data_IF_784579762362
#
_entry.id   IF_784579762362
#
_cell.length_a   1.000
_cell.length_b   1.000
_cell.length_c   1.000
_cell.angle_alpha   90.00
_cell.angle_beta   90.00
_cell.angle_gamma   90.00
#
_symmetry.space_group_name_H-M   'P 1'
#
loop_
_entity.id
_entity.type
_entity.pdbx_description
1 polymer ?
#
# COMPACT_ATOMS: atom_id res chain seq x y z
N UNK A 1 62.24 -25.21 6.89
CA UNK A 1 62.87 -23.96 6.82
C UNK A 1 62.97 -23.64 5.55
N UNK A 2 62.18 -23.63 4.65
CA UNK A 2 61.22 -21.85 4.19
C UNK A 2 62.97 -21.42 3.00
N UNK A 3 62.08 -22.05 1.72
CA UNK A 3 61.97 -21.24 0.53
C UNK A 3 61.79 -21.54 -0.39
N UNK A 4 61.21 -20.76 -1.50
CA UNK A 4 60.81 -20.00 -3.03
C UNK A 4 59.60 -21.16 -3.30
N UNK A 5 58.49 -20.33 -3.56
CA UNK A 5 57.84 -20.65 -4.87
C UNK A 5 57.25 -19.11 -5.01
N UNK A 6 57.88 -18.42 -6.14
CA UNK A 6 57.02 -17.23 -6.85
C UNK A 6 55.79 -17.76 -7.24
N UNK A 7 55.27 -16.62 -6.89
CA UNK A 7 53.64 -17.27 -7.23
C UNK A 7 53.29 -15.85 -7.86
N UNK A 8 53.14 -16.10 -9.52
CA UNK A 8 52.60 -15.00 -10.38
C UNK A 8 51.32 -14.49 -10.12
N UNK A 9 50.90 -12.97 -9.79
CA UNK A 9 50.11 -12.07 -9.72
C UNK A 9 49.04 -12.82 -10.90
N UNK A 10 47.71 -13.43 -10.55
CA UNK A 10 46.75 -13.42 -10.91
C UNK A 10 45.70 -12.18 -10.04
N UNK A 11 46.03 -10.86 -10.35
CA UNK A 11 44.52 -10.35 -10.64
C UNK A 11 43.39 -10.77 -11.27
N UNK A 12 42.73 -11.75 -10.57
CA UNK A 12 41.20 -11.98 -11.54
C UNK A 12 41.00 -10.36 -11.11
N UNK A 13 40.99 -9.73 -12.21
CA UNK A 13 39.81 -8.56 -12.54
C UNK A 13 38.89 -9.56 -12.87
N UNK A 14 37.69 -9.86 -12.04
CA UNK A 14 36.27 -9.87 -11.75
C UNK A 14 35.70 -8.56 -12.40
N UNK A 15 35.46 -8.64 -13.99
CA UNK A 15 34.81 -8.32 -14.95
C UNK A 15 33.27 -8.54 -13.98
N UNK A 16 33.09 -8.13 -13.42
CA UNK A 16 31.47 -7.60 -13.26
C UNK A 16 30.48 -7.31 -14.25
N UNK A 17 30.11 -8.32 -14.82
CA UNK A 17 29.52 -7.48 -16.05
C UNK A 17 28.41 -6.51 -15.17
N UNK A 18 28.68 -5.56 -15.27
CA UNK A 18 27.37 -4.41 -15.48
C UNK A 18 26.76 -4.42 -16.66
N UNK A 19 25.80 -5.65 -16.54
CA UNK A 19 24.57 -5.56 -17.41
C UNK A 19 23.72 -4.16 -16.53
N UNK A 20 24.20 -2.94 -17.35
CA UNK A 20 23.58 -2.01 -17.77
C UNK A 20 22.23 -1.93 -18.38
N UNK A 21 21.12 -2.93 -17.32
CA UNK A 21 19.42 -2.94 -17.47
C UNK A 21 19.20 -1.84 -17.73
N UNK A 22 19.14 -0.85 -18.78
CA UNK A 22 18.27 0.48 -19.19
C UNK A 22 17.03 0.52 -19.15
N UNK A 23 16.83 -0.41 -18.60
CA UNK A 23 14.73 -0.90 -18.30
C UNK A 23 14.67 -0.02 -16.34
N UNK A 24 13.92 1.27 -16.59
CA UNK A 24 13.82 1.82 -15.23
C UNK A 24 13.28 0.73 -14.23
N UNK A 25 14.11 1.09 -13.50
CA UNK A 25 13.73 -0.13 -11.58
C UNK A 25 12.30 0.26 -11.46
N UNK A 26 11.57 -0.87 -11.61
CA UNK A 26 9.52 -0.89 -11.11
C UNK A 26 9.90 -0.28 -9.69
N UNK A 27 10.75 -0.23 -9.14
CA UNK A 27 10.93 -0.03 -7.85
C UNK A 27 11.10 1.98 -7.53
N UNK A 28 11.71 1.99 -8.86
CA UNK A 28 11.95 3.76 -9.08
C UNK A 28 10.69 4.33 -9.11
N UNK A 29 10.04 3.47 -10.20
CA UNK A 29 8.69 4.13 -11.01
C UNK A 29 7.43 3.95 -9.76
N UNK A 30 7.51 3.05 -9.23
CA UNK A 30 6.76 3.11 -7.42
C UNK A 30 7.47 4.16 -6.53
N UNK A 31 8.18 4.73 -6.48
CA UNK A 31 8.65 5.23 -5.63
C UNK A 31 8.17 7.05 -5.79
N UNK A 32 8.63 7.14 -7.50
CA UNK A 32 8.16 8.27 -8.18
C UNK A 32 6.46 8.83 -8.13
N UNK A 33 5.74 7.31 -8.02
CA UNK A 33 4.42 7.58 -7.90
C UNK A 33 4.08 7.55 -6.61
N UNK A 34 4.98 7.16 -5.59
CA UNK A 34 4.48 7.39 -4.31
C UNK A 34 4.31 8.63 -3.74
N UNK A 35 5.49 9.22 -4.18
CA UNK A 35 5.93 10.77 -3.52
C UNK A 35 5.26 11.41 -4.76
N UNK A 36 4.66 11.74 -5.92
CA UNK A 36 4.27 12.40 -6.65
C UNK A 36 2.56 12.26 -5.67
N UNK A 37 1.97 11.35 -5.30
CA UNK A 37 0.75 11.57 -4.18
C UNK A 37 1.20 11.62 -3.09
N UNK A 38 1.72 12.22 -2.64
CA UNK A 38 1.90 12.31 -1.19
C UNK A 38 1.26 13.20 -0.65
N UNK A 39 1.70 14.04 -1.36
CA UNK A 39 0.59 15.89 -1.04
C UNK A 39 -1.17 15.69 -0.93
N UNK A 40 -1.49 14.51 -1.88
CA UNK A 40 -3.09 14.25 -2.26
C UNK A 40 -3.42 13.48 -1.01
N UNK A 41 -2.92 12.05 -0.90
CA UNK A 41 -2.94 11.28 0.57
C UNK A 41 -3.19 12.37 1.61
N UNK A 42 -2.12 13.12 2.26
CA UNK A 42 -2.06 13.56 3.33
C UNK A 42 -3.63 15.08 3.75
N UNK A 43 -3.81 15.44 2.36
CA UNK A 43 -5.41 16.29 2.18
C UNK A 43 -6.56 15.03 2.14
N UNK A 44 -6.42 14.23 1.72
CA UNK A 44 -7.35 13.18 1.47
C UNK A 44 -7.61 11.96 2.35
N UNK A 45 -6.07 11.68 3.03
CA UNK A 45 -6.83 10.80 4.79
C UNK A 45 -7.09 11.66 5.67
N UNK A 46 -7.11 12.91 6.15
CA UNK A 46 -7.27 14.10 6.98
C UNK A 46 -6.97 13.71 8.46
N UNK A 47 -8.04 13.84 9.24
CA UNK A 47 -7.80 13.19 9.95
C UNK A 47 -7.84 11.82 10.67
N UNK A 48 -7.60 10.56 9.75
CA UNK A 48 -7.85 10.00 9.70
C UNK A 48 -9.24 8.62 9.69
N UNK A 49 -10.45 9.30 8.83
CA UNK A 49 -11.69 9.19 9.26
C UNK A 49 -12.05 8.21 7.73
N UNK A 50 -12.96 7.02 7.88
CA UNK A 50 -13.47 6.35 7.04
C UNK A 50 -13.56 6.95 5.49
N UNK A 51 -14.15 7.92 5.34
CA UNK A 51 -14.29 8.87 4.03
C UNK A 51 -13.12 8.85 3.31
N UNK A 52 -12.27 9.79 3.97
CA UNK A 52 -10.92 9.51 3.42
C UNK A 52 -10.02 8.47 2.91
N UNK A 53 -10.50 7.36 3.74
CA UNK A 53 -9.63 6.06 2.93
C UNK A 53 -10.56 5.50 1.63
N UNK A 54 -11.72 5.97 2.03
CA UNK A 54 -12.20 5.40 0.80
C UNK A 54 -11.95 6.72 -0.30
N UNK A 55 -12.05 8.01 -0.19
CA UNK A 55 -11.86 9.03 -1.24
C UNK A 55 -10.27 8.44 -1.85
N UNK A 56 -9.67 8.40 -0.98
CA UNK A 56 -7.95 7.87 -1.34
C UNK A 56 -8.03 6.45 -2.11
N UNK A 57 -9.03 5.60 -2.23
CA UNK A 57 -9.34 4.35 -2.60
C UNK A 57 -7.85 4.42 -4.44
N UNK A 58 -8.80 5.78 -5.39
CA UNK A 58 -7.74 5.76 -6.51
C UNK A 58 -6.24 5.99 -6.41
N UNK A 59 -6.18 6.64 -5.59
CA UNK A 59 -4.43 6.31 -5.19
C UNK A 59 -3.89 5.08 -4.92
N UNK A 60 -4.58 4.68 -3.87
CA UNK A 60 -3.97 3.09 -3.61
C UNK A 60 -3.92 1.94 -4.79
N UNK A 61 -5.33 2.19 -5.51
CA UNK A 61 -5.14 1.02 -6.93
C UNK A 61 -3.86 2.07 -7.79
N UNK A 62 -3.73 3.27 -7.99
CA UNK A 62 -2.48 3.71 -8.41
C UNK A 62 -1.25 3.02 -7.89
N UNK A 63 -1.02 3.34 -6.96
CA UNK A 63 0.10 2.58 -6.02
C UNK A 63 0.36 1.04 -6.44
N UNK A 64 -0.92 0.06 -6.23
CA UNK A 64 -1.51 -1.11 -6.33
C UNK A 64 -0.36 -1.55 -7.74
N UNK A 65 -1.33 -0.43 -9.04
CA UNK A 65 -0.65 -1.09 -10.24
C UNK A 65 0.85 -0.64 -10.39
N UNK A 66 1.30 0.07 -10.05
CA UNK A 66 3.14 0.46 -10.20
C UNK A 66 3.87 -0.13 -9.06
N UNK A 67 3.21 -0.86 -7.99
CA UNK A 67 4.23 -1.62 -7.04
C UNK A 67 4.69 -2.81 -7.63
N UNK A 68 6.18 -2.87 -6.79
CA UNK A 68 6.74 -4.00 -6.99
C UNK A 68 5.78 -5.21 -7.03
N UNK A 69 6.35 -6.68 -7.02
CA UNK A 69 4.87 -8.09 -6.36
C UNK A 69 5.26 -8.24 -5.38
N UNK A 70 6.12 -7.60 -4.46
CA UNK A 70 6.64 -8.11 -3.24
C UNK A 70 5.29 -7.45 -2.21
N UNK A 71 5.31 -6.20 -2.64
CA UNK A 71 4.37 -5.37 -1.86
C UNK A 71 3.04 -4.73 -2.40
N UNK A 72 3.58 -5.29 -3.71
CA UNK A 72 1.79 -5.15 -4.28
C UNK A 72 0.48 -5.99 -3.84
N UNK A 73 0.84 -7.50 -3.44
CA UNK A 73 -0.15 -8.09 -2.43
C UNK A 73 -0.53 -7.18 -1.22
N UNK A 74 0.32 -6.02 -1.08
CA UNK A 74 -0.11 -5.51 0.65
C UNK A 74 -1.44 -4.47 0.24
N UNK A 75 -1.04 -3.66 -0.95
CA UNK A 75 -1.62 -2.99 -2.12
C UNK A 75 -2.88 -3.71 -1.71
N UNK A 76 -2.44 -4.81 -2.56
CA UNK A 76 -4.24 -5.25 -2.94
C UNK A 76 -5.17 -5.38 -1.77
N UNK A 77 -4.22 -5.91 -1.05
CA UNK A 77 -4.88 -6.24 0.43
C UNK A 77 -6.11 -5.05 1.02
N UNK A 78 -5.64 -4.26 1.22
CA UNK A 78 -5.76 -3.11 0.96
C UNK A 78 -7.01 -2.46 0.55
N UNK A 79 -6.82 -2.10 -1.00
CA UNK A 79 -7.37 -2.09 -1.75
C UNK A 79 -8.88 -3.07 -1.71
N UNK A 80 -8.97 -4.07 -1.69
CA UNK A 80 -10.00 -5.26 -1.67
C UNK A 80 -11.03 -4.98 -0.30
N UNK A 81 -10.15 -4.88 0.69
CA UNK A 81 -10.95 -4.40 2.19
C UNK A 81 -11.70 -3.05 2.00
N UNK A 82 -10.83 -1.80 1.33
CA UNK A 82 -11.74 -0.66 1.26
C UNK A 82 -12.56 -0.55 0.43
N UNK A 83 -11.82 -1.07 -1.02
CA UNK A 83 -13.07 -1.21 -1.85
C UNK A 83 -14.41 -2.42 -1.59
N UNK A 84 -14.51 -3.34 -0.51
CA UNK A 84 -15.44 -3.73 -0.33
C UNK A 84 -16.35 -2.69 0.41
N UNK A 85 -15.96 -2.18 1.11
CA UNK A 85 -16.44 -0.98 2.08
C UNK A 85 -17.12 -0.36 1.52
N UNK A 86 -16.86 0.55 0.28
CA UNK A 86 -17.32 1.69 -0.44
C UNK A 86 -18.17 0.56 -1.52
N UNK A 87 -18.29 -0.08 -2.25
CA UNK A 87 -19.37 -1.13 -2.52
C UNK A 87 -20.68 -1.07 -1.43
N UNK A 88 -20.32 -1.46 -0.31
CA UNK A 88 -21.25 -1.99 0.98
C UNK A 88 -22.05 -0.33 1.05
N UNK A 89 -21.86 0.17 1.40
CA UNK A 89 -22.12 1.85 1.53
C UNK A 89 -23.00 2.38 0.31
N UNK A 90 -22.30 2.08 -0.92
CA UNK A 90 -23.13 2.45 -2.15
C UNK A 90 -24.20 1.72 -2.73
N UNK A 91 -24.23 0.42 -1.85
CA UNK A 91 -25.49 -0.67 -2.35
C UNK A 91 -26.56 -0.08 -1.00
N UNK A 92 -26.06 0.26 -0.27
CA UNK A 92 -27.14 0.56 0.97
C UNK A 92 -27.22 2.37 0.53
N UNK A 93 -26.92 3.22 -0.27
CA UNK A 93 -27.27 4.32 -0.60
C UNK A 93 -26.70 5.48 0.37
N UNK A 94 -26.01 4.92 1.50
CA UNK A 94 -25.66 6.04 2.44
C UNK A 94 -23.80 6.25 2.76
N UNK A 95 -23.29 7.22 3.40
CA UNK A 95 -22.20 7.87 3.31
C UNK A 95 -21.31 6.92 4.80
N UNK A 96 -20.11 6.82 4.63
CA UNK A 96 -19.56 6.27 6.16
C UNK A 96 -19.86 7.18 7.06
N UNK A 97 -19.92 8.43 6.91
CA UNK A 97 -20.49 9.35 7.94
C UNK A 97 -21.89 9.39 8.66
N UNK A 98 -22.50 9.13 7.79
CA UNK A 98 -24.20 8.78 8.17
C UNK A 98 -24.07 7.77 9.40
N UNK A 99 -22.87 6.84 9.44
CA UNK A 99 -23.05 5.72 10.99
C UNK A 99 -22.50 6.84 12.31
N UNK A 100 -23.46 7.08 13.31
CA UNK A 100 -23.14 7.53 14.23
C UNK A 100 -22.79 6.85 15.46
N UNK A 101 -21.60 7.07 15.45
CA UNK A 101 -20.94 5.59 16.46
C UNK A 101 -20.39 4.25 16.20
N UNK A 102 -20.91 3.62 14.60
CA UNK A 102 -21.91 2.41 14.45
C UNK A 102 -22.71 2.07 14.31
N UNK A 103 -23.55 2.86 14.94
CA UNK A 103 -25.21 3.36 14.74
C UNK A 103 -25.49 3.70 13.46
N UNK A 104 -26.23 2.34 12.87
CA UNK A 104 -26.47 2.74 11.21
C UNK A 104 -27.68 4.06 11.15
N UNK A 105 -28.19 4.39 10.08
CA UNK A 105 -28.52 5.97 10.12
C UNK A 105 -30.41 5.28 9.95
N UNK A 106 -31.05 6.05 10.10
CA UNK A 106 -32.78 5.71 9.62
C UNK A 106 -32.80 5.45 8.11
N UNK A 107 -33.75 4.21 7.60
CA UNK A 107 -34.23 3.93 6.39
C UNK A 107 -33.55 2.99 6.03
N UNK A 108 -32.00 2.58 6.37
CA UNK A 108 -31.56 1.28 5.80
C UNK A 108 -32.27 0.13 6.69
N UNK A 109 -32.34 -0.97 6.38
CA UNK A 109 -32.67 -2.30 6.59
C UNK A 109 -31.56 -3.18 7.47
N UNK A 110 -32.05 -3.77 8.44
CA UNK A 110 -31.09 -4.68 8.99
C UNK A 110 -30.14 -5.11 8.56
N UNK A 111 -30.64 -6.48 7.33
CA UNK A 111 -29.61 -6.53 6.17
C UNK A 111 -28.39 -6.10 5.83
N UNK A 112 -28.46 -4.93 5.33
CA UNK A 112 -27.76 -3.52 4.69
C UNK A 112 -26.74 -2.92 5.60
N UNK A 113 -27.41 -2.63 6.75
CA UNK A 113 -26.76 -2.59 8.22
C UNK A 113 -25.56 -3.24 8.59
N UNK A 114 -25.90 -4.68 8.61
CA UNK A 114 -24.77 -5.78 8.16
C UNK A 114 -23.95 -6.04 7.51
N UNK A 115 -24.44 -5.69 6.38
CA UNK A 115 -23.45 -5.93 5.19
C UNK A 115 -22.07 -5.03 5.35
N UNK A 116 -22.69 -3.46 5.93
CA UNK A 116 -21.87 -2.15 5.88
C UNK A 116 -20.51 -2.75 7.55
N UNK A 117 -21.33 -3.11 8.52
CA UNK A 117 -20.78 -3.79 9.16
C UNK A 117 -19.38 -4.54 9.14
N UNK A 118 -20.50 -5.66 8.35
CA UNK A 118 -19.10 -6.71 8.14
C UNK A 118 -18.08 -6.48 7.29
N UNK A 119 -17.87 -5.36 6.25
CA UNK A 119 -17.04 -4.78 5.40
C UNK A 119 -16.37 -4.12 6.13
N UNK A 120 -16.73 -3.14 6.97
CA UNK A 120 -16.07 -2.35 8.18
C UNK A 120 -14.94 -3.19 9.16
N UNK A 121 -15.80 -4.35 9.76
CA UNK A 121 -14.59 -5.51 10.22
C UNK A 121 -13.79 -6.05 9.10
N UNK A 122 -13.43 -6.19 7.90
CA UNK A 122 -12.67 -6.41 6.94
C UNK A 122 -11.74 -5.45 6.94
N UNK A 123 -12.33 -4.29 7.11
CA UNK A 123 -11.23 -2.59 7.00
C UNK A 123 -10.14 -3.01 8.32
N UNK A 124 -11.06 -2.90 9.57
CA UNK A 124 -10.30 -3.10 10.53
C UNK A 124 -9.61 -4.46 10.99
N UNK A 125 -9.56 -5.53 9.83
CA UNK A 125 -9.19 -6.95 10.39
C UNK A 125 -7.54 -6.78 10.30
N UNK A 126 -6.72 -7.86 10.99
CA UNK A 126 -5.76 -7.82 11.51
C UNK A 126 -4.43 -7.66 10.23
N UNK A 127 -5.31 -8.60 9.14
CA UNK A 127 -4.47 -8.80 8.04
C UNK A 127 -4.39 -7.35 7.06
N UNK A 128 -5.50 -6.72 7.41
CA UNK A 128 -5.26 -5.32 6.52
C UNK A 128 -4.64 -4.36 7.46
N UNK A 129 -4.42 -4.35 9.10
CA UNK A 129 -3.54 -3.55 9.69
C UNK A 129 -2.15 -3.88 9.04
N UNK A 130 -1.70 -5.28 9.51
CA UNK A 130 -0.68 -5.87 8.65
C UNK A 130 -0.12 -5.51 7.50
N UNK A 131 -0.36 -5.46 6.32
CA UNK A 131 -0.81 -4.76 5.15
C UNK A 131 -0.24 -3.17 5.18
N UNK A 132 -1.04 -2.13 6.10
CA UNK A 132 -1.06 -1.48 6.27
C UNK A 132 0.45 -0.63 6.63
N UNK A 133 0.60 -1.78 7.98
CA UNK A 133 2.16 -1.56 8.60
C UNK A 133 3.16 -1.88 7.63
N UNK A 134 2.92 -2.91 6.54
CA UNK A 134 4.01 -3.28 5.68
C UNK A 134 4.39 -2.15 4.65
N UNK A 135 3.14 -1.55 4.05
CA UNK A 135 3.19 -0.49 2.82
C UNK A 135 4.05 0.45 3.53
N UNK A 136 3.72 1.02 4.73
CA UNK A 136 4.13 2.04 5.37
C UNK A 136 5.36 1.97 5.91
N UNK A 137 5.76 0.53 5.89
CA UNK A 137 7.64 0.57 5.99
C UNK A 137 8.21 0.10 4.87
N UNK A 138 8.25 -0.08 3.71
CA UNK A 138 8.56 0.04 2.44
C UNK A 138 8.18 1.14 1.82
N UNK A 139 7.62 2.30 2.35
CA UNK A 139 7.69 3.30 2.07
C UNK A 139 8.48 4.45 2.50
N UNK A 140 8.85 4.25 3.65
CA UNK A 140 10.05 4.62 4.45
C UNK A 140 11.40 4.00 4.11
N UNK A 141 11.42 2.80 4.30
CA UNK A 141 13.00 2.38 4.22
C UNK A 141 13.26 1.64 2.70
N UNK A 142 12.51 1.82 1.57
CA UNK A 142 12.59 1.91 0.31
C UNK A 142 12.42 3.21 -0.41
N UNK A 143 11.29 3.77 -0.38
CA UNK A 143 11.19 4.75 -0.89
C UNK A 143 11.66 5.79 -0.49
N UNK A 144 12.23 6.11 0.60
CA UNK A 144 12.66 7.36 1.95
C UNK A 144 11.39 7.98 1.83
N UNK A 145 10.24 7.89 1.70
CA UNK A 145 9.06 9.24 1.89
C UNK A 145 8.06 8.33 2.96
N UNK A 146 7.52 9.43 3.48
CA UNK A 146 6.45 9.21 4.61
C UNK A 146 5.04 8.77 3.94
N UNK A 147 4.82 7.69 4.35
CA UNK A 147 3.00 6.97 3.91
C UNK A 147 2.30 7.18 5.57
N UNK A 148 1.15 7.41 5.80
CA UNK A 148 0.40 7.72 6.99
C UNK A 148 -0.77 7.14 6.57
N UNK A 149 -1.41 5.77 7.31
CA UNK A 149 -2.29 5.10 6.83
C UNK A 149 -3.45 4.53 8.35
#
# INVERSE_FOLDING_TARGET
MTSLRMGVQLFVVSMLAMTLSSCGDPIDGYCESLKGHQEELTNTLGEGDTGGLIAALPIFEDLERNAPDDIKKDWKTLNTAISGLSDALDEAGVSADDFENGEPPEGISEAEAKKVADAATQVSSTKTQEASVRVQQQARDVCHTSLTL
#
